data_IF_638466667059
#
_entry.id   IF_638466667059
#
_cell.length_a   1.000
_cell.length_b   1.000
_cell.length_c   1.000
_cell.angle_alpha   90.00
_cell.angle_beta   90.00
_cell.angle_gamma   90.00
#
_symmetry.space_group_name_H-M   'P 1'
#
loop_
_entity.id
_entity.type
_entity.pdbx_description
1 polymer ?
#
# COMPACT_ATOMS: atom_id res chain seq x y z
N UNK A 1 18.48 -8.23 -14.03
CA UNK A 1 18.87 -7.99 -12.56
C UNK A 1 17.83 -8.33 -11.17
N UNK A 2 17.96 -9.42 -10.52
CA UNK A 2 16.81 -9.13 -9.46
C UNK A 2 17.89 -8.66 -8.68
N UNK A 3 17.39 -8.08 -7.37
CA UNK A 3 17.69 -7.24 -6.12
C UNK A 3 17.68 -8.11 -5.35
N UNK A 4 18.08 -9.30 -5.73
CA UNK A 4 18.85 -10.38 -4.49
C UNK A 4 18.06 -10.42 -3.12
N UNK A 5 16.44 -10.49 -3.32
CA UNK A 5 15.39 -10.43 -2.30
C UNK A 5 15.21 -11.63 -2.17
N UNK A 6 14.44 -11.94 -1.60
CA UNK A 6 13.83 -13.34 -1.84
C UNK A 6 12.14 -12.81 -1.51
N UNK A 7 11.64 -12.18 -2.85
CA UNK A 7 10.09 -11.78 -2.64
C UNK A 7 9.09 -12.77 -2.63
N UNK A 8 7.87 -11.91 -2.19
CA UNK A 8 6.84 -12.98 -2.07
C UNK A 8 5.48 -12.47 -2.95
N UNK A 9 5.96 -12.81 -4.47
CA UNK A 9 4.81 -12.18 -5.09
C UNK A 9 3.15 -12.50 -5.03
N UNK A 10 2.75 -13.61 -3.93
CA UNK A 10 1.58 -14.17 -4.06
C UNK A 10 1.20 -13.43 -2.95
N UNK A 11 2.08 -12.81 -2.13
CA UNK A 11 1.68 -11.95 -0.86
C UNK A 11 1.97 -10.28 -1.28
N UNK A 12 1.78 -9.84 -2.71
CA UNK A 12 1.80 -8.83 -2.94
C UNK A 12 0.62 -7.83 -3.21
N UNK A 13 0.73 -6.83 -2.70
CA UNK A 13 -0.81 -5.86 -2.54
C UNK A 13 -0.55 -4.61 -3.24
N UNK A 14 -1.67 -4.03 -3.14
CA UNK A 14 -1.45 -2.69 -3.48
C UNK A 14 -1.85 -1.56 -2.48
N UNK A 15 -1.33 -0.65 -2.60
CA UNK A 15 -1.29 0.62 -1.00
C UNK A 15 -2.05 1.75 -0.95
N UNK A 16 -2.53 2.84 -0.22
CA UNK A 16 -2.39 4.22 -0.47
C UNK A 16 -2.13 4.10 0.80
N UNK A 17 -1.21 5.58 0.86
CA UNK A 17 -0.81 6.04 2.55
C UNK A 17 -1.51 7.77 2.17
N UNK A 18 -2.06 8.02 3.29
CA UNK A 18 -2.61 9.42 3.42
C UNK A 18 -2.24 9.54 4.60
N UNK A 19 -1.76 10.93 5.23
CA UNK A 19 -1.43 11.33 6.15
C UNK A 19 -2.08 12.97 6.35
N UNK A 20 -3.17 13.04 6.90
CA UNK A 20 -3.69 13.87 7.42
C UNK A 20 -3.78 14.93 8.66
N UNK A 21 -3.81 16.69 8.87
CA UNK A 21 -3.86 17.09 9.54
C UNK A 21 -5.29 16.63 10.54
N UNK A 22 -5.26 15.90 11.87
CA UNK A 22 -6.46 15.70 12.97
C UNK A 22 -7.73 16.98 12.58
N UNK A 23 -6.87 18.42 12.71
CA UNK A 23 -7.95 19.36 12.30
C UNK A 23 -8.64 19.14 11.13
N UNK A 24 -8.50 18.37 10.17
CA UNK A 24 -9.23 18.42 9.03
C UNK A 24 -10.27 16.89 9.30
N UNK A 25 -10.11 16.10 9.88
CA UNK A 25 -11.16 15.54 10.14
C UNK A 25 -12.60 15.74 10.18
N UNK A 26 -13.41 15.45 9.43
CA UNK A 26 -14.36 15.72 9.57
C UNK A 26 -15.34 15.84 11.42
N UNK A 27 -14.73 14.92 12.25
CA UNK A 27 -15.70 14.90 13.46
C UNK A 27 -14.91 16.28 14.49
N UNK A 28 -13.91 16.71 13.48
CA UNK A 28 -12.81 17.65 14.87
C UNK A 28 -13.81 19.28 14.96
N UNK A 29 -13.56 19.17 16.25
CA UNK A 29 -14.25 20.00 16.81
C UNK A 29 -13.50 21.15 17.17
N UNK A 30 -12.94 22.18 16.62
CA UNK A 30 -11.69 23.83 17.32
C UNK A 30 -12.20 23.81 18.50
N UNK A 31 -11.31 24.13 19.40
CA UNK A 31 -11.80 24.28 21.23
C UNK A 31 -12.54 23.51 21.69
N UNK A 32 -13.09 22.52 21.61
CA UNK A 32 -13.37 21.39 22.10
C UNK A 32 -12.55 20.07 22.39
N UNK A 33 -12.23 19.99 20.91
CA UNK A 33 -10.52 18.67 20.92
C UNK A 33 -9.15 19.45 21.39
N UNK A 34 -8.75 18.44 22.42
CA UNK A 34 -7.16 19.01 22.27
C UNK A 34 -6.59 17.82 21.47
N UNK A 35 -5.42 17.93 20.89
CA UNK A 35 -4.68 17.36 19.85
C UNK A 35 -3.55 16.34 21.10
N UNK A 36 -3.32 15.07 20.71
CA UNK A 36 -2.34 14.03 21.51
C UNK A 36 -1.28 14.51 21.29
N UNK A 37 0.02 14.28 22.57
CA UNK A 37 0.99 14.80 22.63
C UNK A 37 2.14 13.63 22.44
N UNK A 38 1.22 12.47 22.40
CA UNK A 38 2.29 11.40 21.97
C UNK A 38 1.36 10.21 21.54
N UNK A 39 2.25 9.08 20.76
CA UNK A 39 1.51 8.07 20.38
C UNK A 39 1.10 7.62 21.19
N UNK A 40 -0.15 6.57 21.07
CA UNK A 40 -0.71 5.38 21.96
C UNK A 40 -1.98 5.46 21.65
N UNK A 41 -2.92 4.30 22.29
CA UNK A 41 -4.20 4.13 22.23
C UNK A 41 -5.17 5.05 22.58
N UNK A 42 -4.88 5.83 23.20
CA UNK A 42 -5.60 7.26 23.83
C UNK A 42 -5.88 7.95 22.72
N UNK A 43 -4.71 7.99 21.81
CA UNK A 43 -4.34 9.28 20.40
C UNK A 43 -5.51 8.33 19.24
N UNK A 44 -5.30 6.97 19.25
CA UNK A 44 -5.31 6.22 17.97
C UNK A 44 -7.29 6.26 18.10
N UNK A 45 -8.24 6.03 19.99
CA UNK A 45 -9.29 5.83 19.90
C UNK A 45 -9.94 7.36 19.50
N UNK A 46 -9.46 7.97 20.01
CA UNK A 46 -9.32 9.59 19.62
C UNK A 46 -9.71 10.38 17.87
N UNK A 47 -8.28 9.60 17.34
CA UNK A 47 -8.47 9.93 15.83
C UNK A 47 -10.08 8.79 15.26
N UNK A 48 -9.72 7.50 15.49
CA UNK A 48 -11.23 7.00 15.18
C UNK A 48 -12.16 7.84 15.26
N UNK A 49 -12.45 8.36 16.33
CA UNK A 49 -14.18 8.87 16.82
C UNK A 49 -13.84 10.21 15.67
N UNK A 50 -13.00 10.62 15.60
CA UNK A 50 -13.17 11.43 14.56
C UNK A 50 -13.24 11.43 12.68
N UNK A 51 -12.68 10.15 12.35
CA UNK A 51 -13.11 9.42 11.41
C UNK A 51 -13.91 8.63 10.98
N UNK A 52 -14.34 8.02 12.04
CA UNK A 52 -15.01 6.23 11.87
C UNK A 52 -16.19 6.66 10.57
N UNK A 53 -17.02 7.75 10.38
CA UNK A 53 -18.21 8.05 9.30
C UNK A 53 -17.73 7.97 8.13
N UNK A 54 -16.13 8.02 7.82
CA UNK A 54 -15.99 8.06 6.60
C UNK A 54 -14.85 7.13 6.40
N UNK A 55 -14.91 5.94 7.21
CA UNK A 55 -14.52 4.19 7.14
C UNK A 55 -15.92 4.24 6.47
N UNK A 56 -17.05 4.34 7.57
CA UNK A 56 -18.21 3.87 6.86
C UNK A 56 -18.78 3.79 5.43
N UNK A 57 -18.64 5.77 5.28
CA UNK A 57 -19.22 6.13 3.90
C UNK A 57 -17.88 5.01 2.99
N UNK A 58 -16.44 5.27 2.71
CA UNK A 58 -15.88 4.61 1.90
C UNK A 58 -15.76 3.18 1.52
N UNK A 59 -16.70 2.44 2.56
CA UNK A 59 -16.52 0.66 2.51
C UNK A 59 -17.95 0.70 2.00
N UNK A 60 -18.64 1.59 2.31
CA UNK A 60 -20.24 1.48 1.44
C UNK A 60 -19.76 2.17 0.05
N UNK A 61 -19.50 2.78 0.00
CA UNK A 61 -18.89 3.19 -1.38
C UNK A 61 -18.35 2.11 -2.30
N UNK A 62 -17.41 1.40 -1.82
CA UNK A 62 -17.07 0.16 -2.64
C UNK A 62 -17.88 -0.68 -2.61
N UNK A 63 -18.30 -1.10 -1.39
CA UNK A 63 -19.14 -2.04 -1.93
C UNK A 63 -20.48 -2.06 -2.86
N UNK A 64 -21.06 -1.05 -2.55
CA UNK A 64 -21.94 -0.27 -3.83
C UNK A 64 -21.45 -0.80 -5.51
N UNK A 65 -20.06 0.34 -5.16
CA UNK A 65 -19.34 0.09 -6.92
C UNK A 65 -18.75 -1.26 -7.18
N UNK A 66 -18.72 -2.16 -6.25
CA UNK A 66 -18.53 -3.78 -6.92
C UNK A 66 -19.43 -4.48 -7.17
N UNK A 67 -20.90 -3.67 -6.50
CA UNK A 67 -22.51 -4.54 -7.13
C UNK A 67 -22.32 -4.25 -8.56
N UNK A 68 -21.61 -2.58 -8.91
CA UNK A 68 -22.35 -1.88 -10.16
C UNK A 68 -21.52 -2.08 -11.08
N UNK A 69 -19.91 -2.25 -10.85
CA UNK A 69 -19.21 -2.77 -11.67
C UNK A 69 -18.88 -3.76 -11.82
N UNK A 70 -18.46 -4.72 -11.19
CA UNK A 70 -18.72 -6.01 -11.12
C UNK A 70 -20.03 -7.00 -11.29
N UNK A 71 -21.04 -6.36 -10.81
CA UNK A 71 -22.18 -7.06 -11.44
C UNK A 71 -22.48 -8.21 -10.05
N UNK A 72 -21.50 -8.04 -8.82
CA UNK A 72 -21.82 -9.04 -7.50
C UNK A 72 -22.82 -8.58 -6.83
N UNK A 73 -23.12 -9.89 -6.44
CA UNK A 73 -24.68 -9.97 -5.55
C UNK A 73 -23.99 -9.89 -4.08
N UNK A 74 -25.38 -9.58 -2.97
CA UNK A 74 -25.10 -9.25 -1.64
C UNK A 74 -24.48 -10.53 -1.18
N UNK A 75 -24.84 -11.75 -1.89
CA UNK A 75 -24.20 -13.09 -1.18
C UNK A 75 -22.36 -13.36 -1.44
N UNK A 76 -22.17 -12.78 -2.50
CA UNK A 76 -20.94 -12.78 -3.18
C UNK A 76 -19.79 -11.48 -2.32
N UNK A 77 -20.44 -10.93 -1.57
CA UNK A 77 -20.01 -9.70 -1.13
C UNK A 77 -20.08 -9.68 0.35
N UNK A 78 -18.72 -10.00 1.97
CA UNK A 78 -18.71 -9.19 2.70
C UNK A 78 -18.05 -8.26 2.96
N UNK A 79 -18.88 -7.50 4.24
CA UNK A 79 -17.66 -5.89 4.45
C UNK A 79 -18.44 -6.04 6.39
N UNK A 80 -17.53 -5.73 6.57
CA UNK A 80 -17.37 -5.00 8.53
C UNK A 80 -16.90 -3.63 8.25
N UNK A 81 -17.65 -2.71 9.04
CA UNK A 81 -17.16 -1.83 9.17
C UNK A 81 -17.13 -1.43 11.19
N UNK A 82 -16.17 -0.78 11.53
CA UNK A 82 -15.86 -0.92 12.68
C UNK A 82 -15.12 0.93 12.72
N UNK A 83 -15.30 1.77 14.00
CA UNK A 83 -14.58 2.85 13.81
C UNK A 83 -12.88 2.93 13.62
N UNK A 84 -11.89 1.69 13.97
CA UNK A 84 -11.01 1.87 13.36
C UNK A 84 -10.59 1.42 12.25
N UNK A 85 -11.49 0.65 11.63
CA UNK A 85 -11.15 0.40 10.30
C UNK A 85 -12.67 -0.43 9.12
N UNK A 86 -12.29 -0.43 8.62
CA UNK A 86 -13.38 -1.20 7.22
C UNK A 86 -12.94 -2.32 6.43
N UNK A 87 -13.86 -3.09 5.61
CA UNK A 87 -13.14 -4.11 4.75
C UNK A 87 -14.17 -4.35 3.97
N UNK A 88 -13.95 -4.62 2.54
CA UNK A 88 -14.98 -5.07 1.53
C UNK A 88 -14.20 -6.12 0.93
N UNK A 89 -14.70 -7.85 0.84
CA UNK A 89 -14.15 -9.13 0.63
C UNK A 89 -15.21 -9.20 -0.55
N UNK A 90 -14.75 -9.65 -2.04
CA UNK A 90 -15.15 -10.10 -3.18
C UNK A 90 -14.65 -11.15 -3.56
N UNK A 91 -15.03 -11.98 -4.39
CA UNK A 91 -13.97 -12.96 -5.54
C UNK A 91 -12.69 -12.42 -5.63
N UNK A 92 -12.97 -11.43 -6.18
CA UNK A 92 -11.95 -10.84 -6.84
C UNK A 92 -11.16 -10.14 -6.35
N UNK A 93 -11.08 -9.44 -5.27
CA UNK A 93 -10.31 -8.32 -4.43
C UNK A 93 -10.68 -9.00 -2.97
N UNK A 94 -9.82 -8.25 -1.80
CA UNK A 94 -9.88 -8.16 -0.10
C UNK A 94 -9.66 -6.40 -0.76
N UNK A 95 -10.37 -5.61 -0.09
CA UNK A 95 -10.06 -4.29 0.74
C UNK A 95 -10.26 -4.13 1.68
N UNK A 96 -9.26 -3.65 2.45
CA UNK A 96 -9.23 -3.01 4.17
C UNK A 96 -9.19 -1.37 4.06
N UNK A 97 -9.40 -0.99 4.76
CA UNK A 97 -8.90 0.43 5.33
C UNK A 97 -8.79 0.59 6.81
N UNK A 98 -8.00 1.43 7.30
CA UNK A 98 -7.33 1.81 8.79
C UNK A 98 -7.10 2.83 9.03
N UNK A 99 -7.90 3.36 9.99
CA UNK A 99 -7.43 4.89 10.74
C UNK A 99 -6.94 4.74 11.92
N UNK A 100 -5.54 5.43 11.91
CA UNK A 100 -4.99 5.72 13.11
C UNK A 100 -4.30 7.08 13.28
N UNK A 101 -3.80 7.19 14.68
CA UNK A 101 -3.12 8.07 14.60
C UNK A 101 -1.51 8.31 14.09
N UNK A 102 -0.86 8.89 13.23
CA UNK A 102 0.95 9.11 12.29
C UNK A 102 1.54 8.91 13.59
N UNK A 103 2.44 8.13 13.56
CA UNK A 103 3.34 7.74 14.76
C UNK A 103 4.47 8.34 14.33
N UNK A 104 5.02 9.44 13.50
CA UNK A 104 5.91 9.67 13.40
C UNK A 104 5.55 11.45 13.49
N UNK A 105 4.11 11.83 12.97
CA UNK A 105 3.40 13.00 13.87
C UNK A 105 2.15 12.90 14.51
N UNK A 106 1.92 12.81 15.81
CA UNK A 106 0.78 12.76 16.82
C UNK A 106 0.00 13.88 16.53
N UNK A 107 0.18 14.81 15.73
CA UNK A 107 -1.08 15.80 14.97
C UNK A 107 -1.61 15.84 13.65
N UNK A 108 -1.66 14.12 13.56
CA UNK A 108 -2.02 14.12 11.78
C UNK A 108 -2.25 12.43 12.25
N UNK A 109 -3.19 12.11 11.07
CA UNK A 109 -4.18 11.04 11.00
C UNK A 109 -3.53 10.45 9.76
N UNK A 110 -3.11 9.14 9.99
CA UNK A 110 -2.77 8.21 9.04
C UNK A 110 -4.14 7.18 8.56
N UNK A 111 -4.59 7.14 7.31
CA UNK A 111 -5.13 6.87 6.43
C UNK A 111 -4.67 5.33 6.07
N UNK A 112 -4.48 4.08 6.14
CA UNK A 112 -4.21 3.37 5.60
C UNK A 112 -4.85 2.34 4.55
N UNK A 113 -4.85 2.24 3.53
CA UNK A 113 -5.50 1.28 2.49
C UNK A 113 -4.96 0.50 1.49
N UNK A 114 -5.58 -0.62 1.51
CA UNK A 114 -4.60 -2.21 1.23
C UNK A 114 -6.00 -2.36 0.31
N UNK A 115 -5.93 -2.99 -0.96
CA UNK A 115 -6.03 -3.74 -1.74
C UNK A 115 -5.09 -5.20 -1.96
N UNK A 116 -6.06 -6.22 -1.83
CA UNK A 116 -4.98 -7.73 -2.37
C UNK A 116 -6.08 -7.92 -3.40
N UNK A 117 -5.27 -8.24 -4.56
CA UNK A 117 -6.20 -8.64 -5.81
C UNK A 117 -6.20 -10.51 -5.80
N UNK A 118 -7.23 -10.84 -5.57
CA UNK A 118 -7.58 -12.50 -5.99
C UNK A 118 -7.55 -13.48 -7.06
N UNK A 119 -7.43 -12.19 -8.20
CA UNK A 119 -7.68 -12.69 -9.88
C UNK A 119 -6.62 -11.80 -10.49
N UNK A 120 -6.15 -12.22 -11.43
CA UNK A 120 -5.04 -12.14 -12.68
C UNK A 120 -5.34 -10.69 -13.19
N UNK A 121 -4.72 -9.56 -12.79
CA UNK A 121 -4.88 -8.30 -13.31
C UNK A 121 -5.68 -7.77 -14.66
N UNK A 122 -5.17 -9.03 -15.34
CA UNK A 122 -5.86 -8.78 -17.05
C UNK A 122 -7.26 -9.59 -17.31
N UNK A 123 -7.40 -9.70 -16.32
CA UNK A 123 -8.97 -10.28 -16.00
C UNK A 123 -9.97 -9.71 -15.59
N UNK A 124 -9.26 -8.15 -14.23
CA UNK A 124 -10.36 -7.15 -14.07
C UNK A 124 -10.63 -6.65 -15.71
N UNK A 125 -12.65 -5.99 -15.22
CA UNK A 125 -12.49 -4.80 -16.25
C UNK A 125 -11.72 -3.60 -15.92
N UNK A 126 -11.83 -3.05 -17.27
CA UNK A 126 -11.01 -1.86 -17.45
C UNK A 126 -11.41 -0.76 -16.17
N UNK A 127 -12.25 -0.66 -16.08
CA UNK A 127 -13.14 0.43 -14.92
C UNK A 127 -13.14 -0.30 -13.46
N UNK A 128 -12.28 -1.45 -12.88
CA UNK A 128 -11.91 -1.92 -11.96
C UNK A 128 -11.12 -0.81 -11.44
N UNK A 129 -10.48 0.21 -11.38
CA UNK A 129 -9.96 0.89 -10.75
C UNK A 129 -10.85 1.72 -10.10
N UNK A 130 -11.62 2.38 -11.02
CA UNK A 130 -13.14 3.14 -10.48
C UNK A 130 -14.00 2.53 -9.14
N UNK A 131 -13.85 1.03 -8.54
CA UNK A 131 -14.36 0.74 -7.44
C UNK A 131 -13.84 1.32 -6.22
N UNK A 132 -12.61 1.80 -6.05
CA UNK A 132 -12.29 3.34 -5.14
C UNK A 132 -12.18 4.35 -5.22
N UNK A 133 -12.24 4.81 -4.26
CA UNK A 133 -12.90 6.48 -4.10
C UNK A 133 -11.59 7.18 -4.12
N UNK A 134 -10.16 6.36 -3.59
CA UNK A 134 -9.01 6.79 -3.21
C UNK A 134 -8.14 5.32 -4.09
N UNK A 135 -7.60 5.61 -4.81
CA UNK A 135 -6.65 5.04 -6.01
C UNK A 135 -5.66 4.98 -5.16
N UNK A 136 -5.51 3.88 -5.31
CA UNK A 136 -4.01 3.15 -4.82
C UNK A 136 -2.96 3.46 -5.76
N UNK A 137 -1.75 4.08 -5.16
CA UNK A 137 -0.41 4.33 -5.92
C UNK A 137 0.99 3.96 -5.63
N UNK A 138 0.42 2.92 -4.65
CA UNK A 138 2.31 1.94 -4.84
C UNK A 138 1.33 0.61 -4.57
N UNK A 139 2.37 -0.41 -5.32
CA UNK A 139 2.58 -1.78 -5.15
C UNK A 139 3.45 -2.31 -4.56
N UNK A 140 3.15 -2.95 -3.11
CA UNK A 140 4.32 -3.57 -2.30
C UNK A 140 3.86 -5.19 -2.02
N UNK A 141 5.33 -5.42 -2.03
CA UNK A 141 5.58 -6.78 -2.13
C UNK A 141 6.76 -7.44 -1.03
N UNK A 142 6.05 -7.70 -0.09
CA UNK A 142 6.79 -8.70 0.96
C UNK A 142 8.03 -9.25 0.42
N UNK A 143 8.91 -9.82 1.59
CA UNK A 143 10.43 -9.87 1.31
C UNK A 143 11.18 -10.95 2.51
N UNK A 144 11.61 -11.85 2.35
CA UNK A 144 12.24 -11.85 3.15
C UNK A 144 13.77 -11.99 3.29
N UNK A 145 14.67 -11.92 4.92
CA UNK A 145 15.52 -11.18 4.77
C UNK A 145 16.21 -12.37 4.35
N UNK A 146 17.69 -12.40 3.79
CA UNK A 146 18.42 -13.23 3.01
C UNK A 146 19.19 -14.49 4.98
N UNK A 147 18.92 -15.68 4.60
CA UNK A 147 19.34 -16.09 6.16
C UNK A 147 20.92 -16.42 6.64
N UNK A 148 21.52 -15.15 5.70
CA UNK A 148 22.91 -14.89 6.49
C UNK A 148 22.78 -14.52 7.76
N UNK A 149 23.89 -15.13 8.45
CA UNK A 149 24.07 -14.83 9.85
C UNK A 149 25.32 -13.58 9.85
N UNK A 150 24.91 -12.49 9.18
CA UNK A 150 25.46 -10.97 9.41
C UNK A 150 24.25 -10.41 9.71
N UNK A 151 25.06 -9.23 10.77
CA UNK A 151 23.83 -8.43 11.88
C UNK A 151 23.02 -7.59 10.86
N UNK A 152 22.16 -6.75 11.76
CA UNK A 152 21.04 -5.80 10.39
C UNK A 152 22.02 -4.54 9.90
N UNK A 153 23.27 -4.38 10.10
CA UNK A 153 23.79 -2.96 9.22
C UNK A 153 24.48 -3.51 8.29
N UNK A 154 25.13 -5.34 8.25
CA UNK A 154 25.58 -5.70 6.87
C UNK A 154 24.11 -5.59 6.10
N UNK A 155 23.00 -5.75 6.08
CA UNK A 155 21.76 -6.05 5.69
C UNK A 155 21.60 -4.63 4.66
N UNK A 156 21.33 -3.86 5.62
CA UNK A 156 21.33 -2.39 4.94
C UNK A 156 22.23 -2.26 3.98
N UNK A 157 23.57 -1.93 4.44
CA UNK A 157 24.74 -2.40 3.15
C UNK A 157 24.56 -2.64 2.04
N UNK A 158 24.19 -3.89 1.88
CA UNK A 158 24.08 -4.99 0.96
C UNK A 158 22.66 -4.24 0.24
N UNK A 159 21.93 -3.81 0.84
CA UNK A 159 20.77 -3.58 0.33
C UNK A 159 20.49 -1.72 -0.65
N UNK A 160 21.51 -1.27 0.09
CA UNK A 160 21.44 0.15 -0.73
C UNK A 160 22.44 -0.02 -1.90
N UNK A 161 23.49 -0.89 -1.80
CA UNK A 161 24.59 -1.60 -3.15
C UNK A 161 23.33 -1.91 -4.11
N UNK A 162 22.66 -2.84 -4.03
CA UNK A 162 21.69 -3.24 -4.62
C UNK A 162 20.59 -2.71 -5.61
N UNK A 163 20.20 -1.18 -4.67
CA UNK A 163 19.55 0.35 -5.24
C UNK A 163 20.46 0.74 -6.17
N UNK A 164 21.40 0.79 -5.54
CA UNK A 164 22.37 1.45 -6.85
C UNK A 164 22.94 0.79 -7.85
N UNK A 165 23.13 -0.59 -8.11
CA UNK A 165 22.79 -1.13 -9.04
C UNK A 165 21.90 -0.85 -10.03
N UNK A 166 20.89 -0.92 -9.28
CA UNK A 166 19.66 -1.08 -10.15
C UNK A 166 19.82 0.54 -10.74
N UNK A 167 20.16 1.57 -10.18
CA UNK A 167 19.97 2.60 -10.19
C UNK A 167 21.09 2.82 -11.66
N UNK A 168 22.24 2.07 -11.70
CA UNK A 168 22.73 2.09 -12.96
C UNK A 168 22.32 1.66 -14.15
N UNK A 169 21.45 1.09 -14.37
CA UNK A 169 21.01 0.05 -15.47
C UNK A 169 19.44 1.36 -15.83
N UNK A 170 18.63 1.81 -14.82
CA UNK A 170 17.47 2.14 -14.49
C UNK A 170 17.46 4.09 -14.80
N UNK A 171 18.55 4.39 -13.92
CA UNK A 171 19.21 5.86 -14.29
C UNK A 171 18.62 6.39 -12.86
N UNK A 172 18.72 7.51 -12.18
CA UNK A 172 18.36 7.84 -10.65
C UNK A 172 19.06 8.69 -9.53
N UNK A 173 18.37 8.91 -8.66
CA UNK A 173 19.04 8.44 -7.55
C UNK A 173 18.81 8.06 -6.36
N UNK A 174 19.57 7.27 -5.49
CA UNK A 174 19.63 6.67 -4.29
C UNK A 174 19.60 7.60 -3.08
N UNK A 175 18.30 7.26 -1.81
CA UNK A 175 18.32 7.93 -0.97
C UNK A 175 18.39 7.28 0.16
N UNK A 176 18.93 7.45 1.21
CA UNK A 176 19.32 6.23 2.31
C UNK A 176 18.63 6.76 3.94
N UNK A 177 18.29 6.03 4.63
CA UNK A 177 18.04 6.25 6.26
C UNK A 177 17.80 5.32 6.90
N UNK A 178 19.56 5.31 7.77
CA UNK A 178 20.08 4.22 8.11
C UNK A 178 18.91 4.04 9.27
N UNK A 179 18.66 5.28 10.04
CA UNK A 179 18.33 5.25 11.17
C UNK A 179 16.50 4.94 11.50
N UNK A 180 15.62 4.85 10.08
CA UNK A 180 14.60 4.19 9.86
C UNK A 180 14.65 2.93 9.09
N UNK A 181 15.64 2.24 8.56
CA UNK A 181 16.00 0.87 8.01
C UNK A 181 15.53 1.10 6.52
N UNK A 182 15.79 1.94 5.96
CA UNK A 182 15.09 2.23 4.70
C UNK A 182 15.83 3.06 3.39
N UNK A 183 15.60 2.46 2.31
CA UNK A 183 16.48 3.01 1.26
C UNK A 183 15.49 3.35 0.12
N UNK A 184 15.94 4.15 -1.05
CA UNK A 184 14.73 4.21 -1.59
C UNK A 184 15.38 4.68 -3.17
N UNK A 185 14.94 4.13 -4.20
CA UNK A 185 15.64 4.62 -5.66
C UNK A 185 14.76 6.01 -6.26
N UNK A 186 14.62 6.94 -6.63
CA UNK A 186 14.37 7.74 -7.69
C UNK A 186 14.81 7.98 -8.96
N UNK A 187 13.82 7.30 -10.10
CA UNK A 187 14.82 6.86 -11.30
C UNK A 187 14.43 8.29 -12.06
N UNK A 188 15.00 8.58 -12.89
CA UNK A 188 14.75 9.89 -14.05
C UNK A 188 13.46 10.09 -14.55
N UNK A 189 12.48 9.25 -14.66
CA UNK A 189 11.03 9.46 -15.05
C UNK A 189 10.40 9.77 -13.83
N UNK A 190 11.05 9.64 -12.62
CA UNK A 190 10.35 9.93 -11.23
C UNK A 190 9.24 9.19 -10.84
N UNK A 191 9.61 7.73 -11.24
CA UNK A 191 8.98 6.40 -10.33
C UNK A 191 9.68 6.34 -9.48
N UNK A 192 9.54 5.82 -8.37
CA UNK A 192 10.14 5.30 -6.93
C UNK A 192 10.01 4.30 -6.67
N UNK A 193 11.29 3.48 -6.29
CA UNK A 193 10.95 2.17 -5.43
C UNK A 193 11.81 2.14 -4.12
N UNK A 194 11.18 1.64 -2.94
CA UNK A 194 11.50 2.04 -1.71
C UNK A 194 11.50 0.51 -1.13
N UNK A 195 12.46 0.32 -0.36
CA UNK A 195 13.01 -0.80 0.47
C UNK A 195 12.76 -0.31 1.92
N UNK A 196 12.23 -1.18 2.78
CA UNK A 196 11.79 -0.95 4.27
C UNK A 196 12.12 -2.22 4.86
N UNK A 197 13.40 -2.64 5.81
CA UNK A 197 14.09 -3.45 5.88
C UNK A 197 13.17 -3.64 7.34
N UNK A 198 13.13 -2.85 8.36
CA UNK A 198 11.84 -2.84 9.37
C UNK A 198 10.60 -3.20 9.09
N UNK A 199 9.40 -2.81 8.02
CA UNK A 199 8.22 -3.72 7.72
C UNK A 199 8.73 -4.90 6.02
N UNK A 200 9.98 -5.35 6.01
CA UNK A 200 10.44 -6.66 5.13
C UNK A 200 9.05 -6.20 3.85
N UNK A 201 9.30 -4.77 3.28
CA UNK A 201 8.12 -4.62 2.06
C UNK A 201 9.39 -3.70 1.05
N UNK A 202 9.15 -4.57 -0.05
CA UNK A 202 9.38 -3.41 -1.57
C UNK A 202 8.59 -2.79 -1.72
N UNK A 203 8.37 -1.38 -2.06
CA UNK A 203 7.22 -0.44 -2.60
C UNK A 203 7.52 -0.27 -4.20
N UNK A 204 7.15 -0.15 -4.95
CA UNK A 204 6.78 0.62 -6.01
C UNK A 204 5.92 1.98 -6.05
N UNK A 205 6.13 2.85 -6.54
CA UNK A 205 5.64 4.03 -6.87
C UNK A 205 5.45 4.54 -8.17
N UNK A 206 4.95 4.62 -9.59
CA UNK A 206 5.25 5.18 -10.93
C UNK A 206 4.46 6.45 -10.80
N UNK A 207 5.48 7.30 -11.75
CA UNK A 207 4.75 8.80 -11.53
C UNK A 207 3.57 8.54 -12.55
N UNK A 208 2.72 9.39 -11.97
CA UNK A 208 1.39 9.91 -12.57
C UNK A 208 0.60 8.41 -12.70
N UNK A 209 0.65 7.21 -12.22
CA UNK A 209 -0.65 6.16 -11.98
C UNK A 209 -0.75 5.94 -11.11
N UNK A 210 -1.93 5.52 -11.13
CA UNK A 210 -2.81 5.15 -10.18
C UNK A 210 -3.88 4.40 -10.32
N UNK A 211 -4.55 3.66 -9.41
CA UNK A 211 -5.18 2.54 -9.60
C UNK A 211 -4.31 1.27 -9.52
N UNK A 212 -5.12 -0.18 -8.83
CA UNK A 212 -4.79 -1.55 -8.70
C UNK A 212 -4.39 -1.98 -9.92
N UNK A 213 -5.15 -2.18 -10.98
CA UNK A 213 -4.85 -2.68 -12.58
C UNK A 213 -3.84 -1.70 -13.03
N UNK A 214 -4.15 -0.50 -13.45
CA UNK A 214 -3.02 -0.02 -13.68
C UNK A 214 -1.76 -0.08 -13.22
N UNK A 215 -1.43 0.22 -11.94
CA UNK A 215 -0.28 0.16 -11.32
C UNK A 215 0.29 -1.02 -11.78
N UNK A 216 -0.35 -2.09 -11.93
CA UNK A 216 0.41 -3.77 -11.73
C UNK A 216 0.83 -3.65 -13.61
N UNK A 217 0.08 -3.34 -14.26
CA UNK A 217 0.38 -3.44 -15.18
C UNK A 217 1.52 -2.76 -16.27
N UNK A 218 1.96 -1.34 -15.73
CA UNK A 218 2.70 -0.25 -15.89
C UNK A 218 3.88 -0.83 -14.76
N UNK A 219 3.81 -1.37 -14.18
CA UNK A 219 4.97 -2.08 -13.12
C UNK A 219 5.72 -2.74 -14.05
N UNK A 220 4.86 -4.11 -15.16
CA UNK A 220 5.40 -4.78 -15.16
C UNK A 220 5.83 -4.50 -16.64
N UNK A 221 5.66 -3.49 -17.01
CA UNK A 221 6.39 -2.42 -18.87
C UNK A 221 7.49 -2.13 -18.13
N UNK A 222 7.60 -1.19 -17.36
CA UNK A 222 8.68 -0.26 -17.02
C UNK A 222 9.73 -1.01 -16.21
N UNK A 223 9.43 -1.93 -15.12
CA UNK A 223 10.37 -2.55 -14.13
C UNK A 223 10.11 -4.09 -14.40
N UNK A 224 10.34 -4.97 -15.70
CA UNK A 224 10.11 -6.10 -15.93
C UNK A 224 10.36 -6.75 -15.15
N UNK A 225 12.08 -7.05 -14.76
CA UNK A 225 12.81 -7.80 -14.16
C UNK A 225 12.07 -8.21 -12.67
N UNK A 226 11.42 -6.78 -12.26
CA UNK A 226 10.88 -6.69 -11.07
C UNK A 226 9.60 -6.76 -10.90
N UNK A 227 8.43 -6.53 -11.66
CA UNK A 227 7.23 -6.73 -11.73
C UNK A 227 6.50 -7.71 -12.37
N UNK A 228 7.33 -8.19 -13.23
CA UNK A 228 6.45 -9.69 -13.89
C UNK A 228 6.66 -10.78 -13.64
N UNK A 229 7.25 -10.81 -12.46
CA UNK A 229 7.25 -12.25 -11.40
C UNK A 229 5.91 -11.94 -10.58
N UNK A 230 5.68 -10.51 -9.80
CA UNK A 230 4.48 -10.39 -9.17
C UNK A 230 3.36 -10.21 -10.30
N UNK A 231 3.29 -9.60 -11.55
CA UNK A 231 1.99 -10.01 -11.69
C UNK A 231 2.06 -11.97 -12.50
N UNK A 232 2.58 -12.22 -13.14
CA UNK A 232 2.97 -13.84 -12.82
C UNK A 232 2.17 -14.89 -11.96
N UNK A 233 2.89 -14.39 -11.11
CA UNK A 233 1.95 -15.14 -9.40
C UNK A 233 0.72 -14.84 -9.19
N UNK A 234 -0.20 -13.94 -9.48
CA UNK A 234 -1.26 -13.34 -9.45
C UNK A 234 -1.92 -13.97 -10.73
N UNK A 235 -1.35 -14.15 -11.61
CA UNK A 235 -1.72 -15.12 -12.68
C UNK A 235 -2.15 -16.40 -12.67
N UNK A 236 -1.40 -16.99 -11.84
CA UNK A 236 -1.42 -18.45 -11.67
C UNK A 236 -2.19 -18.60 -10.55
N UNK A 237 -2.07 -18.20 -9.59
CA UNK A 237 -2.73 -17.85 -8.64
C UNK A 237 -4.37 -18.07 -8.80
N UNK A 238 -4.52 -17.06 -9.08
CA UNK A 238 -5.98 -17.07 -10.19
C UNK A 238 -6.64 -18.62 -10.52
N UNK A 239 -5.67 -19.57 -11.15
CA UNK A 239 -6.38 -20.34 -11.69
C UNK A 239 -6.33 -21.68 -11.09
N UNK A 240 -6.23 -21.28 -9.65
CA UNK A 240 -6.28 -22.20 -9.04
C UNK A 240 -7.46 -22.33 -8.11
#
# INVERSE_FOLDING_TARGET
>A
MSLGLDLHPERAFLRRLDSVALQSLPGYVRGRHRLPHEPGRAGDEFVQGLGGDRIAEEVTAIYDAAKRLLGLRRRELARAIDPSGGNVDAPQFQFVIELGLDPVDVTRARWHRRVVLLVAPRALPLEFDGLFPVACDELVVPFSAPESSAGAAHEFDALVERLEDFALVHGGGVDENEDEDRASLTTTDGSRIALDLGARELSLQILGVHGCRALLLEAARRFTELAQPIVTSLETSARR
#
